data_IF_372281943942
#
_entry.id   IF_372281943942
#
_cell.length_a   1.000
_cell.length_b   1.000
_cell.length_c   1.000
_cell.angle_alpha   90.00
_cell.angle_beta   90.00
_cell.angle_gamma   90.00
#
_symmetry.space_group_name_H-M   'P 1'
#
loop_
_entity.id
_entity.type
_entity.pdbx_description
1 polymer ?
#
# COMPACT_ATOMS: atom_id res chain seq x y z
N UNK A 1 0.19 13.15 -12.92
CA UNK A 1 0.03 12.32 -11.37
C UNK A 1 -1.28 12.50 -11.42
N UNK A 2 -2.21 11.29 -11.50
CA UNK A 2 -3.51 11.56 -11.05
C UNK A 2 -4.13 12.14 -9.76
N UNK A 3 -3.64 13.19 -9.05
CA UNK A 3 -3.96 13.38 -8.03
C UNK A 3 -3.55 12.36 -6.76
N UNK A 4 -2.87 11.47 -7.45
CA UNK A 4 -2.67 10.27 -5.90
C UNK A 4 -0.70 11.06 -5.81
N UNK A 5 -0.79 10.75 -4.21
CA UNK A 5 0.44 10.99 -3.56
C UNK A 5 1.32 9.37 -3.79
N UNK A 6 2.29 9.70 -3.98
CA UNK A 6 2.89 7.93 -4.06
C UNK A 6 3.80 7.95 -2.89
N UNK A 7 3.78 7.12 -2.20
CA UNK A 7 4.52 6.69 -0.90
C UNK A 7 5.27 5.46 -0.94
N UNK A 8 6.41 5.39 -0.61
CA UNK A 8 7.18 4.20 -0.19
C UNK A 8 6.02 3.29 0.98
N UNK A 9 5.64 1.72 1.20
CA UNK A 9 5.32 1.46 2.25
C UNK A 9 6.65 1.40 3.38
N UNK A 10 7.96 1.66 3.66
CA UNK A 10 8.34 2.33 4.43
C UNK A 10 8.17 3.49 5.38
N UNK A 11 7.86 4.34 4.37
CA UNK A 11 7.72 5.57 5.09
C UNK A 11 6.21 5.55 5.80
N UNK A 12 5.28 4.89 5.82
CA UNK A 12 4.45 4.45 6.51
C UNK A 12 4.23 3.36 7.49
N UNK A 13 5.09 3.18 7.39
CA UNK A 13 5.36 1.93 8.65
C UNK A 13 6.38 2.63 9.33
N UNK A 14 7.08 3.48 9.12
CA UNK A 14 7.84 4.63 10.05
C UNK A 14 7.43 5.21 10.51
N UNK A 15 6.03 5.85 10.11
CA UNK A 15 4.97 6.92 10.83
C UNK A 15 5.60 8.26 10.48
N UNK A 16 6.56 8.45 8.93
CA UNK A 16 6.56 9.48 8.86
C UNK A 16 6.18 9.69 7.30
N UNK A 17 4.77 9.16 6.96
CA UNK A 17 3.29 9.33 6.21
C UNK A 17 2.01 8.73 6.94
N UNK A 18 1.20 10.11 6.98
CA UNK A 18 0.23 9.54 7.51
C UNK A 18 -0.73 9.49 6.34
N UNK A 19 -1.38 8.18 6.53
CA UNK A 19 -2.08 7.94 5.78
C UNK A 19 -3.72 8.53 5.83
N UNK A 20 -4.24 9.11 6.79
CA UNK A 20 -5.14 9.71 7.19
C UNK A 20 -5.61 10.83 6.86
N UNK A 21 -4.52 11.68 6.74
CA UNK A 21 -4.12 13.51 6.00
C UNK A 21 -4.30 13.44 4.45
N UNK A 22 -3.83 12.23 3.92
CA UNK A 22 -3.38 12.19 2.27
C UNK A 22 -5.34 11.52 1.22
N UNK A 23 -5.85 12.74 0.68
CA UNK A 23 -6.94 12.89 0.02
C UNK A 23 -7.13 11.49 -0.36
N UNK A 24 -5.84 11.04 -1.71
CA UNK A 24 -5.57 9.64 -2.32
C UNK A 24 -3.72 9.71 -2.48
N UNK A 25 -3.63 8.42 -1.99
CA UNK A 25 -2.37 7.87 -1.93
C UNK A 25 -2.26 6.53 -2.33
N UNK A 26 -1.12 6.35 -3.50
CA UNK A 26 -0.65 4.76 -3.20
C UNK A 26 0.61 4.38 -2.83
N UNK A 27 0.28 3.54 -1.99
CA UNK A 27 1.41 2.61 -0.91
C UNK A 27 2.18 1.68 -1.93
N UNK A 28 3.73 2.16 -2.47
CA UNK A 28 4.40 1.09 -3.50
C UNK A 28 4.68 0.19 -2.24
N UNK A 29 4.97 -0.82 -2.83
CA UNK A 29 5.68 -2.19 -1.95
C UNK A 29 6.87 -2.55 -3.21
N UNK A 30 7.97 -2.90 -2.37
CA UNK A 30 8.82 -3.92 -3.15
C UNK A 30 8.78 -5.52 -3.06
N UNK A 31 8.35 -5.72 -4.04
CA UNK A 31 7.70 -6.95 -4.34
C UNK A 31 7.62 -7.45 -5.73
N UNK A 32 8.58 -7.94 -6.31
CA UNK A 32 8.40 -8.61 -8.11
C UNK A 32 8.54 -10.20 -8.07
N UNK A 33 8.23 -10.89 -6.66
CA UNK A 33 8.06 -11.97 -6.84
C UNK A 33 6.24 -11.99 -6.51
N UNK A 34 5.97 -11.38 -5.44
CA UNK A 34 4.15 -11.58 -5.78
C UNK A 34 4.01 -11.68 -7.26
N UNK A 35 3.76 -10.91 -8.18
CA UNK A 35 2.92 -11.04 -9.33
C UNK A 35 4.10 -12.33 -10.17
N UNK A 36 4.95 -13.17 -9.84
CA UNK A 36 5.42 -14.30 -10.43
C UNK A 36 4.61 -15.12 -9.61
N UNK A 37 3.56 -15.04 -8.54
CA UNK A 37 3.12 -16.06 -8.07
C UNK A 37 1.41 -16.10 -8.83
N UNK A 38 1.20 -14.69 -9.29
CA UNK A 38 0.20 -14.60 -9.90
C UNK A 38 -0.98 -13.07 -9.03
N UNK A 39 -0.02 -13.16 -7.63
CA UNK A 39 -0.74 -12.51 -6.61
C UNK A 39 -0.61 -10.91 -6.72
N UNK A 40 -1.72 -10.01 -6.25
CA UNK A 40 -1.03 -8.91 -5.59
C UNK A 40 -1.22 -8.69 -3.78
N UNK A 41 -0.35 -7.66 -3.42
CA UNK A 41 -1.07 -7.59 -1.98
C UNK A 41 -2.13 -7.92 -1.49
N UNK A 42 -3.45 -7.48 -1.57
CA UNK A 42 -4.91 -7.92 -1.14
C UNK A 42 -5.06 -9.51 -0.99
N UNK A 43 -4.36 -10.58 -2.40
CA UNK A 43 -4.54 -11.46 -2.55
C UNK A 43 -3.92 -12.22 -1.43
N UNK A 44 -2.85 -11.49 -0.57
CA UNK A 44 -1.85 -12.09 0.36
C UNK A 44 -2.28 -11.78 1.99
N UNK A 45 -4.23 -11.21 1.65
CA UNK A 45 -4.60 -10.56 2.78
C UNK A 45 -6.29 -11.72 3.13
N UNK A 46 -6.37 -11.72 4.10
CA UNK A 46 -8.15 -12.27 4.78
C UNK A 46 -8.33 -10.80 5.64
N UNK A 47 -8.70 -10.04 5.16
CA UNK A 47 -9.62 -9.16 6.36
C UNK A 47 -10.74 -9.69 6.89
N UNK A 48 -10.54 -9.87 8.55
CA UNK A 48 -11.43 -10.48 9.54
C UNK A 48 -12.25 -9.23 9.81
N UNK A 49 -12.46 -8.22 9.92
CA UNK A 49 -13.05 -6.96 10.31
C UNK A 49 -12.91 -5.91 9.46
N UNK A 50 -13.92 -5.11 8.87
CA UNK A 50 -13.96 -3.51 8.20
C UNK A 50 -14.50 -2.60 9.28
N UNK A 51 -13.96 -1.66 9.18
CA UNK A 51 -14.65 -0.54 10.03
C UNK A 51 -15.52 0.64 9.03
#
# INVERSE_FOLDING_TARGET
>A
KKGFEIVRADDVISGRFDMETSVKCVVTLDGSELPRGGGGPRCMTMPLRRQ
#
